data_IF_183002511099
#
_entry.id   IF_183002511099
#
_cell.length_a   1.000
_cell.length_b   1.000
_cell.length_c   1.000
_cell.angle_alpha   90.00
_cell.angle_beta   90.00
_cell.angle_gamma   90.00
#
_symmetry.space_group_name_H-M   'P 1'
#
loop_
_entity.id
_entity.type
_entity.pdbx_description
1 polymer ?
#
# COMPACT_ATOMS: atom_id res chain seq x y z
N UNK A 1 -48.07 98.30 35.06
CA UNK A 1 -46.73 98.86 35.17
C UNK A 1 -45.95 97.48 35.35
N UNK A 2 -45.47 96.87 33.87
CA UNK A 2 -44.08 96.64 34.16
C UNK A 2 -43.45 95.82 35.17
N UNK A 3 -42.66 94.77 34.77
CA UNK A 3 -41.06 94.25 34.92
C UNK A 3 -40.89 93.76 36.42
N UNK A 4 -40.57 91.99 35.46
CA UNK A 4 -39.51 91.01 35.68
C UNK A 4 -39.18 90.48 37.44
N UNK A 5 -39.01 89.42 37.25
CA UNK A 5 -37.78 88.72 37.82
C UNK A 5 -37.85 86.87 37.72
N UNK A 6 -37.32 86.07 37.29
CA UNK A 6 -37.03 84.34 37.20
C UNK A 6 -37.50 83.75 38.30
N UNK A 7 -37.89 82.23 37.96
CA UNK A 7 -37.22 81.44 38.26
C UNK A 7 -38.27 80.16 37.63
N UNK A 8 -37.94 78.67 36.93
CA UNK A 8 -37.84 77.78 36.17
C UNK A 8 -38.03 76.96 37.65
N UNK A 9 -38.83 76.64 38.08
CA UNK A 9 -38.73 74.77 39.03
C UNK A 9 -40.44 74.58 38.40
N UNK A 10 -40.54 73.92 37.62
CA UNK A 10 -41.34 72.75 37.64
C UNK A 10 -40.45 70.93 38.01
N UNK A 11 -41.13 69.83 38.79
CA UNK A 11 -40.59 68.86 39.18
C UNK A 11 -42.04 68.34 38.51
N UNK A 12 -41.61 66.88 37.74
CA UNK A 12 -42.63 65.98 36.88
C UNK A 12 -41.76 64.04 37.14
N UNK A 13 -42.75 63.81 37.68
CA UNK A 13 -42.32 62.15 38.34
C UNK A 13 -42.05 61.14 37.73
N UNK A 14 -41.17 60.25 38.14
CA UNK A 14 -40.88 58.95 37.99
C UNK A 14 -41.46 58.11 36.42
N UNK A 15 -39.72 57.87 35.98
CA UNK A 15 -39.88 56.78 34.67
C UNK A 15 -39.03 55.26 35.58
N UNK A 16 -39.92 54.48 34.37
CA UNK A 16 -39.95 52.85 34.91
C UNK A 16 -38.37 52.53 34.91
N UNK A 17 -38.01 51.54 35.85
CA UNK A 17 -36.83 50.86 36.05
C UNK A 17 -37.15 49.85 35.20
N UNK A 18 -37.51 49.74 34.00
CA UNK A 18 -37.04 48.81 33.18
C UNK A 18 -36.94 49.13 31.40
N UNK A 19 -35.60 49.31 30.95
CA UNK A 19 -34.73 49.39 29.91
C UNK A 19 -33.24 49.25 29.86
N UNK A 20 -32.52 48.04 29.57
CA UNK A 20 -31.17 48.17 28.96
C UNK A 20 -30.27 47.52 29.65
N UNK A 21 -31.34 46.03 29.78
CA UNK A 21 -30.68 45.04 29.81
C UNK A 21 -30.00 44.72 28.63
N UNK A 22 -28.27 44.69 28.25
CA UNK A 22 -27.62 44.12 26.99
C UNK A 22 -28.71 42.54 26.66
N UNK A 23 -28.93 42.34 24.96
CA UNK A 23 -29.35 41.57 24.74
C UNK A 23 -28.74 40.32 25.20
N UNK A 24 -29.46 39.10 25.83
CA UNK A 24 -28.55 38.08 25.62
C UNK A 24 -28.06 37.20 24.62
N UNK A 25 -26.89 37.37 24.49
CA UNK A 25 -26.28 36.55 23.68
C UNK A 25 -26.56 35.08 23.75
N UNK A 26 -26.80 34.32 23.04
CA UNK A 26 -26.97 32.70 23.34
C UNK A 26 -25.88 31.94 23.65
N UNK A 27 -25.71 31.50 24.16
CA UNK A 27 -24.25 30.72 24.13
C UNK A 27 -24.00 29.32 23.10
N UNK A 28 -25.13 29.36 22.17
CA UNK A 28 -25.30 28.72 20.69
C UNK A 28 -24.03 29.82 19.78
N UNK A 29 -24.08 30.80 20.28
CA UNK A 29 -23.50 31.53 19.46
C UNK A 29 -21.76 31.72 19.44
N UNK A 30 -21.67 30.88 20.33
CA UNK A 30 -20.22 30.51 20.89
C UNK A 30 -19.40 29.79 20.10
N UNK A 31 -20.12 28.78 19.93
CA UNK A 31 -19.60 27.36 19.25
C UNK A 31 -19.52 27.43 17.45
N UNK A 32 -19.27 28.69 16.57
CA UNK A 32 -19.53 28.22 14.81
C UNK A 32 -18.59 29.53 14.82
N UNK A 33 -18.55 30.72 15.50
CA UNK A 33 -17.31 31.68 15.12
C UNK A 33 -15.78 31.39 15.50
N UNK A 34 -15.21 30.28 15.99
CA UNK A 34 -14.21 29.78 15.77
C UNK A 34 -13.71 28.99 14.68
N UNK A 35 -14.87 28.33 13.87
CA UNK A 35 -14.53 27.24 12.76
C UNK A 35 -14.43 28.13 11.36
N UNK A 36 -14.28 29.11 11.46
CA UNK A 36 -13.26 29.97 10.20
C UNK A 36 -12.12 30.90 10.24
N UNK A 37 -10.81 29.99 10.44
CA UNK A 37 -9.63 30.71 9.91
C UNK A 37 -8.21 29.94 10.30
N UNK A 38 -8.62 28.54 9.55
CA UNK A 38 -7.61 27.89 9.22
C UNK A 38 -7.25 26.14 8.23
N UNK A 39 -6.40 26.55 7.24
CA UNK A 39 -6.44 25.52 5.82
C UNK A 39 -7.40 24.65 6.38
N UNK A 40 -8.08 24.16 4.84
CA UNK A 40 -9.16 23.02 4.76
C UNK A 40 -7.88 21.29 4.82
N UNK A 41 -7.85 20.72 5.39
CA UNK A 41 -7.22 19.61 5.25
C UNK A 41 -7.22 18.89 4.33
N UNK A 42 -6.02 18.82 3.41
CA UNK A 42 -6.68 18.58 1.87
C UNK A 42 -6.64 17.15 1.88
N UNK A 43 -7.71 16.70 1.00
CA UNK A 43 -8.13 15.19 1.11
C UNK A 43 -6.90 14.21 0.83
N UNK A 44 -6.55 13.09 1.35
CA UNK A 44 -5.35 12.09 0.80
C UNK A 44 -5.28 12.35 -0.36
N UNK A 45 -4.29 11.96 -1.09
CA UNK A 45 -3.63 11.17 -2.39
C UNK A 45 -4.57 10.28 -2.95
N UNK A 46 -5.00 9.83 -4.25
CA UNK A 46 -6.01 9.15 -4.17
C UNK A 46 -5.00 7.70 -4.51
N UNK A 47 -3.88 7.44 -4.41
CA UNK A 47 -3.01 6.20 -4.73
C UNK A 47 -1.50 6.89 -4.08
N UNK A 48 -1.29 5.47 -3.03
CA UNK A 48 -0.04 5.73 -2.05
C UNK A 48 0.83 4.46 -2.51
N UNK A 49 2.08 4.63 -2.77
CA UNK A 49 3.02 3.59 -3.20
C UNK A 49 3.63 2.96 -1.42
N UNK A 50 3.26 3.28 -0.76
CA UNK A 50 3.44 2.51 0.41
C UNK A 50 1.86 2.47 1.36
N UNK A 51 2.21 3.53 2.40
CA UNK A 51 1.19 3.57 3.31
C UNK A 51 0.86 5.56 3.85
N UNK A 52 -0.82 5.42 4.01
CA UNK A 52 -1.15 6.66 4.71
C UNK A 52 -1.00 6.62 5.91
N UNK A 53 0.20 8.32 6.13
CA UNK A 53 0.18 8.69 7.24
C UNK A 53 -0.60 10.13 8.49
N UNK A 54 -1.12 9.62 9.40
CA UNK A 54 -2.29 11.27 9.91
C UNK A 54 -1.10 11.91 10.38
N UNK A 55 -0.62 12.87 9.92
CA UNK A 55 0.12 13.91 10.51
C UNK A 55 -0.08 14.35 12.55
N UNK A 56 0.96 14.25 12.67
CA UNK A 56 0.50 14.71 14.30
C UNK A 56 1.06 16.25 14.48
N UNK A 57 0.80 16.21 16.03
CA UNK A 57 0.68 17.83 16.21
C UNK A 57 2.30 18.09 16.50
N UNK A 58 3.30 18.88 15.93
CA UNK A 58 4.82 19.18 15.69
C UNK A 58 5.21 18.30 14.51
N UNK A 59 4.87 17.63 13.68
CA UNK A 59 5.37 16.93 12.88
C UNK A 59 5.63 18.08 11.57
N UNK A 60 7.06 17.59 10.45
CA UNK A 60 7.37 18.32 9.88
C UNK A 60 7.70 17.32 8.33
N UNK A 61 7.38 17.56 7.19
CA UNK A 61 7.82 16.45 6.24
C UNK A 61 9.38 16.15 6.01
N UNK A 62 10.34 16.69 6.88
CA UNK A 62 11.60 16.73 7.37
C UNK A 62 11.64 15.57 7.82
N UNK A 63 11.07 15.91 9.42
CA UNK A 63 10.91 15.00 10.39
C UNK A 63 10.41 13.51 10.33
N UNK A 64 9.47 13.65 9.11
CA UNK A 64 8.09 12.56 9.07
C UNK A 64 9.25 11.91 8.30
N UNK A 65 9.72 12.24 7.37
CA UNK A 65 10.86 11.52 6.04
C UNK A 65 12.48 10.78 7.21
N UNK A 66 12.66 11.32 7.83
CA UNK A 66 13.38 11.30 9.43
C UNK A 66 13.12 9.58 9.64
N UNK A 67 11.50 10.01 10.46
CA UNK A 67 11.17 9.01 11.18
C UNK A 67 11.12 7.38 10.20
N UNK A 68 10.60 7.79 8.88
CA UNK A 68 10.45 6.68 8.01
C UNK A 68 11.65 6.16 6.98
N UNK A 69 12.54 6.77 7.33
CA UNK A 69 13.88 6.77 6.41
C UNK A 69 13.61 6.69 4.84
N UNK A 70 12.52 7.70 4.33
CA UNK A 70 12.41 8.38 3.28
C UNK A 70 12.87 9.56 2.71
N UNK A 71 13.01 9.23 1.35
CA UNK A 71 13.91 10.78 0.94
C UNK A 71 12.84 11.93 1.27
N UNK A 72 13.31 13.23 1.38
CA UNK A 72 12.26 14.08 1.48
C UNK A 72 11.39 14.54 0.45
N UNK A 73 12.38 14.43 -0.47
CA UNK A 73 11.61 14.18 -2.32
C UNK A 73 10.48 13.53 -2.65
N UNK A 74 10.72 12.47 -2.12
CA UNK A 74 10.02 11.17 -2.33
C UNK A 74 8.29 11.58 -1.73
N UNK A 75 8.79 12.30 -0.59
CA UNK A 75 7.62 12.10 0.00
C UNK A 75 6.79 13.03 -0.57
N UNK A 76 7.52 14.13 -0.88
CA UNK A 76 6.73 15.71 -1.92
C UNK A 76 6.29 15.21 -2.94
N UNK A 77 6.78 14.34 -3.88
CA UNK A 77 6.45 13.99 -5.06
C UNK A 77 5.30 12.67 -5.00
N UNK A 78 5.11 12.32 -3.68
CA UNK A 78 3.84 11.41 -3.28
C UNK A 78 2.48 11.94 -2.85
N UNK A 79 3.03 13.43 -2.62
CA UNK A 79 1.92 14.15 -2.11
C UNK A 79 1.24 15.52 -3.06
N UNK A 80 1.21 15.27 -4.27
CA UNK A 80 0.91 16.42 -5.29
C UNK A 80 -0.06 17.33 -4.66
N UNK A 81 -1.17 16.96 -3.82
CA UNK A 81 -1.68 18.15 -3.01
C UNK A 81 -1.57 18.90 -2.09
N UNK A 82 -0.31 18.43 -1.90
CA UNK A 82 0.51 19.64 -0.98
C UNK A 82 1.29 20.79 -1.90
N UNK A 83 0.55 21.84 -2.11
CA UNK A 83 1.43 22.88 -2.82
C UNK A 83 2.67 23.03 -2.10
N UNK A 84 2.44 23.73 -0.13
CA UNK A 84 3.93 24.15 0.09
C UNK A 84 3.79 23.20 0.95
N UNK A 85 5.42 22.78 1.02
CA UNK A 85 6.19 21.06 1.43
C UNK A 85 6.22 21.27 3.07
N UNK A 86 6.66 23.00 3.40
CA UNK A 86 6.41 23.56 4.58
C UNK A 86 5.65 23.82 5.56
N UNK A 87 4.24 23.55 4.83
CA UNK A 87 3.50 23.67 5.86
C UNK A 87 2.14 22.18 5.62
N UNK A 88 2.15 21.57 6.60
CA UNK A 88 1.11 20.16 7.10
C UNK A 88 0.66 20.28 8.01
N UNK A 89 -0.26 20.07 8.39
CA UNK A 89 -1.91 20.16 9.39
C UNK A 89 -1.69 19.12 9.86
N UNK A 90 -1.99 19.16 11.64
CA UNK A 90 -2.40 17.67 12.25
C UNK A 90 -3.79 16.97 11.72
N UNK A 91 -3.59 15.96 11.75
CA UNK A 91 -4.76 14.81 10.86
C UNK A 91 -4.66 15.12 9.68
N UNK A 92 -4.14 15.81 9.31
CA UNK A 92 -3.67 15.66 7.25
C UNK A 92 -3.11 14.46 7.07
N UNK A 93 -3.81 14.02 6.00
CA UNK A 93 -3.62 12.40 5.55
C UNK A 93 -2.13 12.55 4.50
N UNK A 94 -1.41 11.90 4.75
CA UNK A 94 -0.13 11.86 3.87
C UNK A 94 0.44 10.41 3.11
N UNK A 95 0.74 10.41 2.15
CA UNK A 95 1.41 8.79 1.51
C UNK A 95 2.65 9.22 2.00
N UNK A 96 3.33 8.12 2.92
CA UNK A 96 4.52 7.78 3.00
C UNK A 96 5.04 6.70 2.25
N UNK A 97 5.64 6.64 0.43
CA UNK A 97 6.08 5.91 0.12
C UNK A 97 6.79 5.12 -0.04
N UNK A 98 6.92 3.82 -0.01
CA UNK A 98 8.13 2.66 0.36
C UNK A 98 8.77 2.37 -0.91
N UNK A 99 10.22 3.01 -1.07
CA UNK A 99 11.00 2.44 -1.72
C UNK A 99 10.91 1.31 -2.36
N UNK A 100 10.57 0.95 -3.79
CA UNK A 100 10.25 -0.41 -4.18
C UNK A 100 11.82 -0.70 -4.65
N UNK A 101 12.09 -1.90 -3.59
CA UNK A 101 13.46 -2.83 -3.39
C UNK A 101 14.14 -2.86 -5.05
N UNK A 102 15.01 -2.76 -5.52
CA UNK A 102 15.77 -3.19 -7.01
C UNK A 102 16.11 -4.70 -6.09
N UNK A 103 15.67 -5.71 -7.19
CA UNK A 103 15.72 -7.08 -7.28
C UNK A 103 16.23 -7.75 -8.52
N UNK A 104 17.19 -8.31 -8.39
CA UNK A 104 17.83 -8.85 -9.56
C UNK A 104 18.15 -9.97 -8.84
N UNK A 105 17.78 -11.08 -8.91
CA UNK A 105 18.09 -12.36 -8.76
C UNK A 105 17.61 -13.49 -9.27
N UNK A 106 18.63 -15.10 -9.14
CA UNK A 106 18.07 -16.21 -9.47
C UNK A 106 18.13 -16.89 -8.54
N UNK A 107 16.60 -17.59 -8.45
CA UNK A 107 16.97 -18.11 -7.39
C UNK A 107 16.79 -20.23 -7.72
N UNK A 108 17.06 -20.80 -6.70
CA UNK A 108 16.89 -22.00 -6.87
C UNK A 108 15.52 -22.73 -6.32
N UNK A 109 15.15 -23.62 -6.91
CA UNK A 109 13.83 -24.17 -7.01
C UNK A 109 14.09 -25.58 -6.54
N UNK A 110 13.84 -26.27 -5.04
CA UNK A 110 14.63 -27.54 -4.53
C UNK A 110 13.00 -28.31 -4.72
N UNK A 111 12.89 -29.38 -4.98
CA UNK A 111 12.44 -31.04 -4.92
C UNK A 111 11.58 -30.84 -3.78
N UNK A 112 10.14 -31.18 -2.99
CA UNK A 112 9.76 -31.37 -2.10
C UNK A 112 9.89 -32.80 -1.74
N UNK A 113 9.28 -33.45 -1.09
CA UNK A 113 9.31 -34.81 -0.74
C UNK A 113 7.65 -35.05 -1.04
N UNK A 114 7.17 -34.43 -1.49
CA UNK A 114 5.46 -34.97 -2.32
C UNK A 114 5.84 -35.40 -4.05
N UNK A 115 6.78 -35.16 -4.43
CA UNK A 115 7.96 -35.29 -5.87
C UNK A 115 8.49 -36.75 -5.67
N UNK A 116 8.23 -37.56 -6.30
CA UNK A 116 8.58 -38.99 -6.16
C UNK A 116 9.93 -39.11 -7.14
N UNK A 117 10.95 -39.19 -6.26
CA UNK A 117 12.32 -39.44 -6.74
C UNK A 117 12.31 -40.64 -7.84
N UNK A 118 12.67 -39.76 -8.83
CA UNK A 118 12.88 -40.29 -10.76
C UNK A 118 14.47 -40.50 -10.84
N UNK A 119 14.65 -42.11 -11.03
CA UNK A 119 16.07 -42.83 -11.29
C UNK A 119 16.79 -41.77 -12.20
N UNK A 120 15.97 -41.02 -13.30
CA UNK A 120 17.24 -40.57 -14.20
C UNK A 120 16.70 -39.24 -14.56
N UNK A 121 16.12 -38.51 -13.39
CA UNK A 121 15.55 -36.83 -13.52
C UNK A 121 15.52 -36.29 -12.30
N UNK A 122 16.58 -35.47 -11.85
CA UNK A 122 16.10 -34.55 -10.64
C UNK A 122 15.69 -33.70 -10.82
N UNK A 123 14.28 -33.54 -9.92
CA UNK A 123 13.38 -32.63 -9.94
C UNK A 123 14.06 -31.17 -9.36
N UNK A 124 14.10 -30.41 -10.25
CA UNK A 124 14.49 -28.94 -10.12
C UNK A 124 13.90 -27.62 -10.89
N UNK A 125 14.46 -26.67 -10.13
CA UNK A 125 13.95 -25.43 -11.23
C UNK A 125 14.79 -24.19 -10.99
N UNK A 126 14.51 -22.95 -11.54
CA UNK A 126 15.56 -21.72 -11.19
C UNK A 126 14.14 -20.79 -11.15
N UNK A 127 14.34 -19.61 -10.43
CA UNK A 127 13.31 -18.36 -11.11
C UNK A 127 14.15 -17.09 -11.13
N UNK A 128 13.90 -16.51 -12.53
CA UNK A 128 14.67 -15.12 -12.84
C UNK A 128 13.35 -14.13 -12.01
N UNK A 129 14.21 -13.03 -10.90
CA UNK A 129 13.39 -12.46 -10.39
C UNK A 129 14.02 -10.83 -10.53
N UNK A 130 13.17 -9.89 -11.36
CA UNK A 130 13.42 -8.39 -12.18
C UNK A 130 12.69 -7.60 -11.61
N UNK A 131 13.11 -6.64 -10.95
CA UNK A 131 12.40 -6.15 -9.97
C UNK A 131 12.71 -4.22 -9.67
N UNK A 132 12.25 -3.10 -10.40
CA UNK A 132 13.13 -1.70 -10.52
C UNK A 132 11.86 -0.84 -10.52
N UNK A 133 12.01 0.30 -9.53
CA UNK A 133 11.01 1.27 -9.29
C UNK A 133 10.36 1.64 -10.04
N UNK A 134 10.82 1.64 -11.57
CA UNK A 134 10.33 2.54 -12.90
C UNK A 134 10.49 1.63 -14.26
N UNK A 135 10.97 0.30 -14.08
CA UNK A 135 10.52 -0.73 -15.24
C UNK A 135 9.55 -1.59 -14.79
N UNK A 136 8.92 -2.25 -15.99
CA UNK A 136 7.79 -3.16 -15.55
C UNK A 136 8.86 -4.25 -15.19
N UNK A 137 8.25 -5.09 -14.16
CA UNK A 137 9.30 -6.28 -13.26
C UNK A 137 8.53 -7.62 -14.16
N UNK A 138 9.31 -8.77 -13.65
CA UNK A 138 8.96 -10.03 -14.28
C UNK A 138 9.46 -11.65 -13.55
N UNK A 139 8.81 -12.12 -13.30
CA UNK A 139 9.45 -13.60 -12.63
C UNK A 139 9.12 -14.88 -13.49
N UNK A 140 10.18 -15.29 -14.33
CA UNK A 140 10.18 -16.67 -14.58
C UNK A 140 10.77 -17.33 -14.43
N UNK A 141 10.16 -18.37 -14.61
CA UNK A 141 10.09 -19.97 -13.78
C UNK A 141 10.07 -20.56 -15.01
N UNK A 142 11.65 -21.62 -14.78
CA UNK A 142 11.74 -22.79 -15.52
C UNK A 142 11.99 -24.21 -14.87
N UNK A 143 11.40 -25.34 -14.61
CA UNK A 143 11.26 -26.46 -13.80
C UNK A 143 11.53 -27.64 -14.82
N UNK A 144 12.56 -28.74 -14.61
CA UNK A 144 12.96 -30.02 -15.11
C UNK A 144 12.44 -31.15 -14.21
N UNK A 145 12.15 -31.97 -14.66
CA UNK A 145 12.70 -33.19 -14.09
C UNK A 145 11.14 -33.40 -12.96
N UNK A 146 10.06 -32.74 -13.35
CA UNK A 146 8.76 -32.72 -12.77
C UNK A 146 7.88 -34.14 -13.15
N UNK A 147 7.02 -34.59 -12.76
CA UNK A 147 6.52 -35.95 -13.50
C UNK A 147 5.12 -34.94 -14.01
N UNK A 148 4.24 -35.74 -14.87
CA UNK A 148 3.28 -35.58 -15.45
C UNK A 148 2.73 -35.01 -13.89
N UNK A 149 1.76 -33.93 -13.84
CA UNK A 149 0.83 -32.73 -12.80
C UNK A 149 -0.42 -34.33 -12.48
N UNK A 150 -1.11 -35.31 -12.78
CA UNK A 150 -1.61 -36.04 -12.17
C UNK A 150 -1.21 -36.88 -11.29
N UNK A 151 0.46 -37.31 -11.40
CA UNK A 151 0.91 -38.07 -10.46
C UNK A 151 0.60 -37.37 -8.88
N UNK A 152 0.79 -36.01 -9.18
CA UNK A 152 0.50 -35.08 -8.01
C UNK A 152 -0.89 -34.77 -7.79
N UNK A 153 -1.97 -35.44 -8.26
CA UNK A 153 -3.29 -35.25 -8.17
C UNK A 153 -3.67 -33.97 -8.43
N UNK A 154 -2.87 -33.23 -9.39
CA UNK A 154 -3.44 -32.70 -10.64
C UNK A 154 -3.17 -32.13 -11.88
N UNK A 155 -3.58 -31.61 -13.31
CA UNK A 155 -3.67 -31.47 -14.29
C UNK A 155 -2.63 -30.68 -14.91
N UNK A 156 -1.94 -29.56 -13.79
CA UNK A 156 -1.49 -27.94 -14.31
C UNK A 156 -0.40 -28.12 -13.44
N UNK A 157 0.37 -27.39 -13.68
CA UNK A 157 1.38 -26.89 -12.78
C UNK A 157 1.14 -25.36 -12.56
N UNK A 158 1.63 -24.66 -11.84
CA UNK A 158 1.01 -23.28 -11.04
C UNK A 158 2.40 -22.68 -10.19
N UNK A 159 2.88 -21.87 -10.53
CA UNK A 159 3.80 -21.15 -9.72
C UNK A 159 3.22 -19.86 -9.32
N UNK A 160 3.62 -19.68 -7.83
CA UNK A 160 3.05 -19.02 -6.83
C UNK A 160 4.29 -18.44 -5.97
N UNK A 161 3.82 -16.70 -6.31
CA UNK A 161 4.71 -15.43 -5.42
C UNK A 161 4.00 -15.19 -4.22
N UNK A 162 4.52 -15.80 -3.09
CA UNK A 162 3.56 -15.90 -1.56
C UNK A 162 4.55 -15.08 -1.04
N UNK A 163 3.85 -14.01 -0.14
CA UNK A 163 4.06 -12.57 0.05
C UNK A 163 3.21 -11.94 1.48
N UNK A 164 3.06 -13.17 2.26
CA UNK A 164 1.99 -12.95 3.51
C UNK A 164 2.63 -11.07 4.12
N UNK A 165 1.71 -10.64 4.31
CA UNK A 165 0.24 -11.06 4.45
C UNK A 165 -0.73 -10.82 3.25
N UNK A 166 0.07 -9.77 2.17
CA UNK A 166 -0.97 -9.80 0.81
C UNK A 166 -0.94 -11.73 -0.02
N UNK A 167 -2.00 -11.71 -0.36
CA UNK A 167 -2.83 -13.24 -1.30
C UNK A 167 -1.04 -13.01 -2.62
N UNK A 168 -0.65 -14.68 -2.63
CA UNK A 168 -0.32 -15.04 -3.11
C UNK A 168 -0.57 -14.59 -4.81
N UNK A 169 0.62 -14.53 -5.73
CA UNK A 169 0.12 -14.15 -7.31
C UNK A 169 0.42 -15.46 -7.61
N UNK A 170 -0.31 -16.20 -8.53
CA UNK A 170 -0.37 -17.40 -9.29
C UNK A 170 0.13 -16.68 -10.87
N UNK A 171 0.66 -17.73 -11.11
CA UNK A 171 0.87 -17.74 -13.12
C UNK A 171 1.39 -19.69 -13.45
N UNK A 172 0.66 -19.49 -14.72
CA UNK A 172 0.65 -21.02 -14.61
C UNK A 172 2.21 -21.73 -15.92
N UNK A 173 2.32 -22.43 -15.05
CA UNK A 173 3.51 -23.08 -15.95
C UNK A 173 3.13 -24.15 -17.16
N UNK A 174 3.39 -23.92 -18.31
CA UNK A 174 3.22 -24.51 -19.49
C UNK A 174 4.37 -25.58 -20.11
N UNK A 175 4.06 -26.93 -20.42
CA UNK A 175 5.20 -27.30 -21.23
C UNK A 175 5.66 -27.24 -22.22
N UNK A 176 7.37 -27.30 -22.71
CA UNK A 176 7.41 -27.42 -23.60
C UNK A 176 7.20 -27.89 -24.84
N UNK A 177 7.50 -27.58 -25.75
CA UNK A 177 6.87 -28.30 -27.03
C UNK A 177 8.04 -28.26 -28.52
N UNK A 178 8.41 -29.44 -28.72
CA UNK A 178 8.17 -31.06 -28.60
C UNK A 178 8.68 -31.43 -27.75
N UNK A 179 7.89 -32.32 -26.62
CA UNK A 179 8.95 -32.99 -25.59
C UNK A 179 10.59 -33.87 -25.85
N UNK A 180 11.28 -33.67 -26.21
CA UNK A 180 12.23 -35.07 -26.77
C UNK A 180 12.95 -35.69 -25.86
N UNK A 181 12.87 -35.06 -24.53
CA UNK A 181 13.17 -35.90 -23.37
C UNK A 181 11.76 -35.70 -22.23
N UNK A 182 11.74 -37.15 -21.41
CA UNK A 182 10.63 -36.98 -20.65
C UNK A 182 11.81 -37.17 -19.19
N UNK A 183 11.63 -36.30 -17.83
CA UNK A 183 10.33 -35.37 -18.13
C UNK A 183 11.31 -34.28 -18.86
N UNK A 184 9.71 -33.25 -19.32
CA UNK A 184 10.09 -32.45 -20.28
C UNK A 184 10.29 -31.15 -19.42
N UNK A 185 10.31 -30.31 -20.07
CA UNK A 185 10.78 -28.37 -19.61
C UNK A 185 9.64 -27.84 -18.91
N UNK A 186 9.35 -27.41 -18.15
CA UNK A 186 7.68 -26.47 -17.75
C UNK A 186 8.29 -25.13 -17.46
N UNK A 187 7.66 -24.11 -18.15
CA UNK A 187 8.14 -22.56 -17.86
C UNK A 187 7.01 -21.83 -17.88
N UNK A 188 6.69 -20.92 -17.24
CA UNK A 188 5.52 -19.52 -16.83
C UNK A 188 6.26 -18.01 -16.65
N UNK A 189 5.81 -17.15 -16.56
CA UNK A 189 6.66 -15.71 -16.78
C UNK A 189 5.24 -15.09 -16.32
N UNK A 190 5.37 -13.89 -15.45
CA UNK A 190 4.37 -12.85 -14.86
C UNK A 190 5.12 -11.87 -15.01
N UNK A 191 4.85 -10.71 -15.58
CA UNK A 191 4.63 -9.40 -16.29
C UNK A 191 3.73 -8.59 -15.26
N UNK A 192 4.18 -7.55 -14.41
CA UNK A 192 4.30 -6.68 -13.31
C UNK A 192 4.36 -4.76 -14.08
N UNK A 193 3.28 -4.34 -13.74
CA UNK A 193 3.33 -2.88 -14.22
C UNK A 193 4.56 -2.25 -13.89
N UNK A 194 4.61 -1.01 -14.33
CA UNK A 194 5.77 -0.15 -14.08
C UNK A 194 5.14 0.36 -12.08
N UNK A 195 6.69 0.32 -11.68
CA UNK A 195 6.27 0.63 -10.05
C UNK A 195 5.38 -0.38 -9.11
N UNK A 196 4.85 -1.61 -9.79
CA UNK A 196 4.27 -2.34 -9.00
C UNK A 196 5.38 -3.68 -8.22
N UNK A 197 5.02 -3.62 -6.79
CA UNK A 197 5.97 -4.08 -6.18
C UNK A 197 4.91 -5.52 -5.77
N UNK A 198 5.76 -6.93 -5.96
CA UNK A 198 5.49 -8.11 -5.83
C UNK A 198 7.07 -8.92 -5.27
N UNK A 199 8.35 -8.05 -4.62
CA UNK A 199 9.04 -8.25 -3.84
C UNK A 199 9.39 -6.88 -2.82
N UNK A 200 9.75 -7.81 -1.50
CA UNK A 200 10.72 -8.76 -1.41
C UNK A 200 8.95 -9.79 -0.94
N UNK A 201 9.06 -11.11 -1.27
CA UNK A 201 8.34 -12.48 -0.59
C UNK A 201 9.12 -12.96 -0.07
N UNK A 202 8.33 -14.01 0.46
CA UNK A 202 8.35 -15.01 1.40
C UNK A 202 9.25 -16.26 0.69
N UNK A 203 8.82 -16.71 -0.64
CA UNK A 203 8.85 -18.12 -1.65
C UNK A 203 7.80 -18.18 -2.97
N UNK A 204 9.09 -18.48 -3.55
CA UNK A 204 8.15 -18.85 -5.06
C UNK A 204 7.91 -20.71 -4.58
N UNK A 205 6.78 -21.14 -4.69
CA UNK A 205 6.09 -22.73 -4.77
C UNK A 205 5.88 -22.79 -6.30
N UNK A 206 6.00 -23.86 -6.80
CA UNK A 206 5.54 -25.14 -7.42
C UNK A 206 4.11 -25.82 -7.11
N UNK A 207 2.95 -26.10 -7.48
CA UNK A 207 2.08 -26.71 -6.99
C UNK A 207 1.57 -27.54 -8.31
N UNK A 208 0.93 -28.60 -8.42
CA UNK A 208 -0.33 -29.68 -8.91
C UNK A 208 -1.50 -29.28 -8.53
N UNK A 209 -1.82 -28.41 -9.68
CA UNK A 209 -3.45 -27.54 -9.57
C UNK A 209 -4.69 -28.69 -10.81
N UNK A 210 -5.65 -28.39 -10.38
CA UNK A 210 -6.56 -29.11 -11.13
C UNK A 210 -6.95 -28.35 -12.56
N UNK A 211 -6.98 -26.63 -12.31
CA UNK A 211 -7.29 -25.89 -13.26
C UNK A 211 -6.31 -24.65 -13.29
N UNK A 212 -6.78 -23.58 -14.15
CA UNK A 212 -6.72 -22.27 -13.95
C UNK A 212 -7.80 -21.46 -14.07
N UNK A 213 -8.07 -20.37 -13.80
CA UNK A 213 -7.48 -19.47 -12.59
C UNK A 213 -7.42 -20.30 -11.02
N UNK A 214 -6.79 -20.26 -10.36
CA UNK A 214 -6.55 -20.57 -8.64
C UNK A 214 -6.22 -19.34 -7.98
N UNK A 215 -7.22 -19.47 -7.11
CA UNK A 215 -6.86 -17.85 -5.37
C UNK A 215 -6.08 -18.59 -4.85
N UNK A 216 -5.92 -19.89 -4.47
CA UNK A 216 -5.00 -20.57 -3.12
C UNK A 216 -4.09 -21.28 -3.61
N UNK A 217 -3.04 -21.33 -3.10
CA UNK A 217 -2.02 -22.64 -3.07
C UNK A 217 -2.45 -23.78 -2.97
N UNK A 218 -2.73 -25.04 -3.54
CA UNK A 218 -2.78 -26.51 -2.60
C UNK A 218 -1.76 -26.70 -2.04
N UNK A 219 -1.27 -26.67 -0.68
CA UNK A 219 -0.27 -26.80 -0.56
C UNK A 219 0.23 -28.68 -0.09
N UNK A 220 -0.35 -29.39 -0.15
CA UNK A 220 -0.40 -30.91 -0.21
C UNK A 220 0.93 -31.35 -1.27
N UNK A 221 0.25 -30.48 -2.42
CA UNK A 221 1.13 -30.69 -3.96
C UNK A 221 1.80 -29.76 -4.14
N UNK A 222 2.62 -29.42 -2.96
CA UNK A 222 3.78 -28.14 -3.56
C UNK A 222 5.06 -29.35 -4.08
N UNK A 223 5.46 -29.29 -5.51
CA UNK A 223 6.47 -29.93 -6.46
C UNK A 223 7.85 -29.19 -6.23
N UNK A 224 7.91 -27.60 -5.91
CA UNK A 224 9.22 -26.98 -6.10
C UNK A 224 8.86 -26.14 -4.83
N UNK A 225 10.10 -25.32 -4.52
CA UNK A 225 10.37 -24.62 -3.64
C UNK A 225 11.35 -23.47 -3.43
N UNK A 226 11.16 -22.35 -3.22
CA UNK A 226 12.86 -21.69 -3.42
C UNK A 226 12.12 -20.33 -2.38
N UNK A 227 12.89 -19.80 -1.59
CA UNK A 227 13.07 -18.80 -0.26
C UNK A 227 13.61 -17.91 -0.80
N UNK A 228 12.87 -16.43 -0.95
CA UNK A 228 13.19 -15.23 -1.40
C UNK A 228 14.72 -14.60 -0.90
N UNK A 229 14.95 -15.68 0.47
CA UNK A 229 16.46 -15.13 1.08
C UNK A 229 17.72 -15.41 0.50
N UNK A 230 17.30 -16.40 -0.56
CA UNK A 230 18.72 -16.54 -1.95
C UNK A 230 18.99 -15.01 -2.37
N UNK A 231 18.29 -14.22 -2.68
CA UNK A 231 17.78 -13.09 -3.26
C UNK A 231 18.63 -11.96 -2.67
N UNK A 232 19.07 -12.12 -1.23
CA UNK A 232 19.90 -11.12 -0.65
C UNK A 232 21.15 -11.38 -0.27
N UNK A 233 21.84 -10.64 -1.60
CA UNK A 233 23.31 -10.47 -1.63
C UNK A 233 23.69 -8.94 -1.46
#
# INVERSE_FOLDING_TARGET
MDLTVEEGKEILPHEDCSRDAPPAYNALDIFEEEINLSQAIPPPPPVCSGFIYAVQRGDTLFGIAGRFNVPLNSIIAANPQITNPDLIFPGQQICIPVPIPIVECCLLLFRTANVPVLPDAEAGGVARVFQVPQSPGNVLVAAIGLPPPQVLGGSIYVAWIRRPPQSPIPFQLLQTAPVVIEPGVWVGAIVFGPGEQFAPFQDIIVTAELAFPVIQPNLDRIALIGLFEQCRS
#
